data_IF_782550033455
#
_entry.id   IF_782550033455
#
_cell.length_a   1.000
_cell.length_b   1.000
_cell.length_c   1.000
_cell.angle_alpha   90.00
_cell.angle_beta   90.00
_cell.angle_gamma   90.00
#
_symmetry.space_group_name_H-M   'P 1'
#
loop_
_entity.id
_entity.type
_entity.pdbx_description
1 polymer ?
#
# COMPACT_ATOMS: atom_id res chain seq x y z
N UNK A 1 -8.30 -15.27 -39.80
CA UNK A 1 -6.94 -15.19 -39.99
C UNK A 1 -6.34 -13.39 -39.28
N UNK A 2 -6.50 -13.10 -38.33
CA UNK A 2 -6.48 -11.67 -37.88
C UNK A 2 -5.00 -11.48 -36.88
N UNK A 3 -4.10 -10.68 -37.29
CA UNK A 3 -2.61 -10.62 -36.90
C UNK A 3 -3.16 -9.71 -35.60
N UNK A 4 -2.44 -9.90 -34.94
CA UNK A 4 -2.28 -9.88 -33.37
C UNK A 4 -0.50 -8.51 -33.69
N UNK A 5 -1.33 -7.45 -33.69
CA UNK A 5 -0.22 -6.32 -33.43
C UNK A 5 0.89 -6.06 -32.31
N UNK A 6 2.05 -6.05 -32.43
CA UNK A 6 2.98 -6.30 -31.69
C UNK A 6 3.15 -4.93 -31.48
N UNK A 7 3.25 -4.45 -30.10
CA UNK A 7 3.51 -3.15 -29.15
C UNK A 7 5.17 -2.97 -29.49
N UNK A 8 5.48 -1.85 -29.59
CA UNK A 8 6.59 -1.11 -30.07
C UNK A 8 7.70 -1.44 -28.93
N UNK A 9 8.89 -1.76 -28.54
CA UNK A 9 9.91 -1.77 -27.85
C UNK A 9 10.45 -0.92 -28.13
N UNK A 10 11.04 0.64 -27.38
CA UNK A 10 11.58 1.55 -27.24
C UNK A 10 13.13 1.41 -26.47
N UNK A 11 14.33 1.84 -27.00
CA UNK A 11 15.22 1.75 -26.60
C UNK A 11 16.23 2.89 -25.85
N UNK A 12 16.62 3.06 -25.11
CA UNK A 12 17.49 4.36 -24.31
C UNK A 12 18.58 4.09 -24.59
N UNK A 13 19.23 5.17 -24.89
CA UNK A 13 20.65 4.52 -25.16
C UNK A 13 21.76 5.25 -23.80
N UNK A 14 22.82 4.74 -23.16
CA UNK A 14 23.61 4.95 -21.92
C UNK A 14 25.03 4.03 -22.35
N UNK A 15 25.56 4.91 -21.88
CA UNK A 15 27.44 5.31 -22.10
C UNK A 15 28.08 3.73 -20.59
N UNK A 16 27.61 2.33 -20.80
CA UNK A 16 28.62 1.42 -20.56
C UNK A 16 27.81 -0.10 -20.54
N UNK A 17 28.62 -0.93 -20.63
CA UNK A 17 28.18 -2.10 -21.22
C UNK A 17 27.03 -3.06 -20.70
N UNK A 18 25.48 -2.27 -20.49
CA UNK A 18 24.76 -3.12 -20.08
C UNK A 18 23.87 -3.91 -20.96
N UNK A 19 23.56 -5.05 -20.91
CA UNK A 19 22.80 -5.80 -22.00
C UNK A 19 21.63 -4.98 -21.79
N UNK A 20 21.30 -4.82 -23.60
CA UNK A 20 19.89 -4.13 -23.73
C UNK A 20 18.49 -4.61 -23.07
N UNK A 21 18.33 -3.47 -22.01
CA UNK A 21 17.20 -3.88 -21.34
C UNK A 21 15.98 -3.57 -22.10
N UNK A 22 14.95 -4.59 -22.89
CA UNK A 22 13.87 -4.00 -23.53
C UNK A 22 12.36 -3.83 -22.49
N UNK A 23 11.93 -3.17 -23.10
CA UNK A 23 10.65 -2.65 -22.28
C UNK A 23 9.65 -2.52 -23.28
N UNK A 24 8.31 -3.46 -23.04
CA UNK A 24 7.47 -3.23 -23.53
C UNK A 24 6.22 -2.55 -22.55
N UNK A 25 6.10 -1.50 -23.27
CA UNK A 25 4.42 -0.98 -22.75
C UNK A 25 3.20 -1.72 -22.09
N UNK A 26 2.64 -1.72 -21.01
CA UNK A 26 1.65 -2.98 -20.43
C UNK A 26 0.45 -2.40 -19.93
N UNK A 27 0.43 -1.03 -19.53
CA UNK A 27 -0.03 0.03 -19.23
C UNK A 27 -0.04 1.52 -19.06
N UNK A 28 -0.44 2.02 -18.07
CA UNK A 28 -0.74 3.50 -17.89
C UNK A 28 -1.17 3.48 -16.59
N UNK A 29 -0.44 4.54 -16.18
CA UNK A 29 -0.92 4.93 -14.18
C UNK A 29 -1.97 5.76 -14.29
N UNK A 30 -2.96 4.74 -13.94
CA UNK A 30 -4.26 5.75 -13.41
C UNK A 30 -4.77 6.35 -12.43
N UNK A 31 -4.01 6.46 -11.28
CA UNK A 31 -4.05 7.03 -10.04
C UNK A 31 -2.89 6.31 -9.29
N UNK A 32 -2.75 7.29 -8.30
CA UNK A 32 -1.67 6.88 -7.25
C UNK A 32 -2.40 7.40 -5.75
N UNK A 33 -2.25 6.64 -4.78
CA UNK A 33 -2.30 6.86 -3.77
C UNK A 33 -1.98 6.49 -2.82
N UNK A 34 -1.47 7.76 -1.45
CA UNK A 34 -0.67 7.48 -0.14
C UNK A 34 -1.40 7.26 1.52
N UNK A 35 -1.61 6.42 1.88
CA UNK A 35 -2.13 6.09 3.10
C UNK A 35 -0.76 6.39 4.21
N UNK A 36 -0.85 7.50 4.53
CA UNK A 36 0.09 8.25 5.38
C UNK A 36 -0.04 7.31 6.54
N UNK A 37 -1.67 7.31 7.56
CA UNK A 37 -1.97 6.57 8.69
C UNK A 37 -2.45 5.46 8.28
N UNK A 38 -1.52 3.57 9.18
CA UNK A 38 -1.78 2.60 8.66
C UNK A 38 -3.55 2.62 9.18
N UNK A 39 -4.25 1.94 8.07
CA UNK A 39 -5.52 1.21 7.93
C UNK A 39 -6.41 2.44 7.65
N UNK A 40 -5.93 3.77 7.94
CA UNK A 40 -6.95 5.18 7.51
C UNK A 40 -7.17 5.05 6.33
N UNK A 41 -7.60 6.45 5.61
CA UNK A 41 -8.40 6.31 4.26
C UNK A 41 -7.20 6.79 3.50
N UNK A 42 -6.76 6.75 2.39
CA UNK A 42 -6.16 6.67 1.32
C UNK A 42 -6.82 8.39 0.71
N UNK A 43 -5.34 9.22 0.66
CA UNK A 43 -4.95 10.23 -0.03
C UNK A 43 -4.91 9.79 -1.53
N UNK A 44 -5.39 10.74 -2.71
CA UNK A 44 -5.07 10.25 -4.37
C UNK A 44 -3.97 11.77 -4.61
N UNK A 45 -3.18 11.40 -4.95
CA UNK A 45 -2.50 12.39 -5.47
C UNK A 45 -1.81 12.20 -7.01
N UNK A 46 -1.81 13.61 -7.86
CA UNK A 46 -1.24 13.03 -8.91
C UNK A 46 0.09 13.09 -9.48
N UNK A 47 1.10 12.99 -8.28
CA UNK A 47 2.41 12.96 -8.36
C UNK A 47 3.38 12.40 -7.38
N UNK A 48 3.91 11.63 -7.18
CA UNK A 48 4.41 10.88 -5.97
C UNK A 48 6.27 10.82 -6.44
N UNK A 49 7.44 10.93 -5.00
CA UNK A 49 8.02 10.50 -5.35
C UNK A 49 8.38 8.74 -4.71
N UNK A 50 8.95 8.12 -5.54
CA UNK A 50 8.81 6.63 -5.38
C UNK A 50 9.78 6.75 -4.85
N UNK A 51 10.17 6.04 -2.93
CA UNK A 51 11.53 5.83 -2.29
C UNK A 51 11.17 4.42 -1.61
N UNK A 52 12.76 4.25 -1.34
CA UNK A 52 12.66 2.51 -0.66
C UNK A 52 11.72 1.95 0.01
N UNK A 53 11.36 3.06 1.03
CA UNK A 53 9.80 2.91 1.83
C UNK A 53 8.75 3.16 1.03
N UNK A 54 8.41 3.25 0.40
CA UNK A 54 7.20 3.46 -0.30
C UNK A 54 6.98 4.95 -1.10
N UNK A 55 5.97 5.47 -1.48
CA UNK A 55 5.44 6.66 -2.11
C UNK A 55 5.83 7.95 -0.82
N UNK A 56 5.95 8.86 -1.47
CA UNK A 56 6.23 9.90 -1.03
C UNK A 56 5.65 11.31 -1.65
N UNK A 57 4.71 12.24 -0.83
CA UNK A 57 4.16 13.54 -1.55
C UNK A 57 4.80 14.46 -0.48
N UNK A 58 5.31 15.52 -0.89
CA UNK A 58 5.31 16.44 0.25
C UNK A 58 6.67 15.76 1.05
N UNK A 59 6.10 15.94 2.44
CA UNK A 59 6.55 15.66 3.45
C UNK A 59 5.82 14.38 4.08
N UNK A 60 4.63 14.07 3.67
CA UNK A 60 4.08 12.75 3.79
C UNK A 60 4.25 11.53 2.89
N UNK A 61 4.43 10.50 3.79
CA UNK A 61 4.87 8.90 3.16
C UNK A 61 4.20 8.11 3.87
N UNK A 62 4.10 7.03 2.93
CA UNK A 62 3.26 5.60 2.90
C UNK A 62 3.60 5.37 4.01
N UNK A 63 2.12 4.76 5.07
CA UNK A 63 2.33 3.78 6.25
C UNK A 63 3.54 4.64 6.79
N UNK A 64 3.57 5.80 7.25
CA UNK A 64 4.56 6.34 8.03
C UNK A 64 3.63 6.59 9.31
N UNK A 65 2.72 6.92 10.09
CA UNK A 65 2.08 7.00 11.02
C UNK A 65 1.13 5.21 11.35
N UNK A 66 1.02 5.21 12.59
CA UNK A 66 0.00 4.34 12.89
C UNK A 66 -0.54 3.96 14.22
N UNK A 67 -1.77 3.83 14.57
CA UNK A 67 -2.41 3.62 16.22
C UNK A 67 -1.56 3.01 16.56
N UNK A 68 -1.44 2.59 18.39
CA UNK A 68 -1.15 1.77 19.02
C UNK A 68 -2.30 1.56 19.95
N UNK A 69 -1.62 0.25 20.75
CA UNK A 69 -2.59 0.09 22.40
C UNK A 69 -1.48 0.74 22.86
N UNK A 70 -2.08 0.60 24.09
CA UNK A 70 -0.71 1.01 25.35
C UNK A 70 0.25 0.00 25.66
N UNK A 71 -0.10 -0.92 25.23
CA UNK A 71 1.01 -2.15 25.30
C UNK A 71 1.97 -2.05 23.83
N UNK A 72 2.06 -0.64 23.27
CA UNK A 72 2.82 -1.30 21.68
C UNK A 72 2.19 -1.67 21.00
N UNK A 73 1.17 -2.72 20.87
CA UNK A 73 0.40 -3.57 19.87
C UNK A 73 -0.34 -2.37 18.40
N UNK A 74 0.35 -2.71 17.34
CA UNK A 74 -0.03 -1.97 16.22
C UNK A 74 -2.18 -2.11 15.81
N UNK A 75 -2.94 -1.62 15.80
CA UNK A 75 -4.31 -1.47 15.77
C UNK A 75 -4.28 -1.10 14.12
N UNK A 76 -4.79 -2.10 13.71
CA UNK A 76 -5.44 -2.06 12.23
C UNK A 76 -6.83 -2.43 11.94
N UNK A 77 -6.95 -1.95 11.11
CA UNK A 77 -8.57 -1.83 10.49
C UNK A 77 -8.98 -3.30 10.54
N UNK A 78 -8.27 -4.39 10.64
CA UNK A 78 -9.09 -5.62 10.50
C UNK A 78 -9.31 -5.84 12.70
N UNK A 79 -9.22 -4.82 13.46
CA UNK A 79 -9.53 -5.12 14.48
C UNK A 79 -10.68 -3.66 14.64
N UNK A 80 -10.08 -2.54 14.29
CA UNK A 80 -10.62 -1.45 14.28
C UNK A 80 -11.14 -0.88 13.14
N UNK A 81 -12.33 -1.47 12.73
CA UNK A 81 -12.91 -1.41 10.75
C UNK A 81 -13.10 0.51 11.29
N UNK A 82 -13.55 1.16 12.22
CA UNK A 82 -14.03 2.74 12.15
C UNK A 82 -12.56 3.11 11.69
N UNK A 83 -11.31 2.69 11.65
CA UNK A 83 -10.18 3.56 11.20
C UNK A 83 -10.12 4.01 9.61
N UNK A 84 -11.05 2.96 8.83
CA UNK A 84 -10.87 3.19 7.53
C UNK A 84 -11.60 4.77 6.99
N UNK A 85 -12.74 5.04 8.27
CA UNK A 85 -13.72 6.49 8.17
C UNK A 85 -12.71 7.69 8.46
N UNK A 86 -11.21 7.62 9.43
CA UNK A 86 -10.05 8.87 9.33
C UNK A 86 -9.68 9.11 8.16
N UNK A 87 -10.15 10.54 7.65
CA UNK A 87 -9.71 11.30 6.44
C UNK A 87 -8.81 11.76 6.68
N UNK A 88 -7.87 11.98 5.87
CA UNK A 88 -7.00 12.63 5.86
C UNK A 88 -6.32 13.72 5.19
N UNK A 89 -6.11 15.07 5.32
CA UNK A 89 -5.53 15.83 4.33
C UNK A 89 -4.33 16.43 4.55
N UNK A 90 -3.25 16.84 4.03
CA UNK A 90 -1.91 17.62 4.22
C UNK A 90 -1.72 18.77 3.54
N UNK A 91 -0.61 19.66 4.09
CA UNK A 91 0.30 20.44 3.15
C UNK A 91 1.47 20.16 3.99
N UNK A 92 2.51 21.25 3.73
CA UNK A 92 4.14 21.14 3.78
C UNK A 92 4.39 21.00 5.48
N UNK A 93 3.28 21.78 5.92
CA UNK A 93 3.58 21.80 8.21
C UNK A 93 2.75 20.91 8.57
N UNK A 94 1.24 20.41 7.76
CA UNK A 94 0.92 19.86 9.12
C UNK A 94 -0.18 18.03 8.42
N UNK A 95 -0.02 17.64 8.97
CA UNK A 95 -1.11 16.40 8.68
C UNK A 95 -2.46 17.01 9.36
N UNK A 96 -3.43 17.13 8.80
CA UNK A 96 -4.86 17.47 9.22
C UNK A 96 -5.89 15.64 9.27
N UNK A 97 -6.30 15.18 10.41
CA UNK A 97 -7.22 14.35 10.38
C UNK A 97 -8.35 14.41 10.81
N UNK A 98 -9.89 14.16 10.16
CA UNK A 98 -10.73 14.34 10.26
C UNK A 98 -11.49 12.94 10.03
N UNK A 99 -12.37 12.35 11.57
CA UNK A 99 -13.76 11.43 11.30
C UNK A 99 -15.03 12.30 11.64
N UNK A 100 -16.24 11.01 11.44
CA UNK A 100 -17.41 11.40 11.68
C UNK A 100 -17.73 11.61 13.17
N UNK A 101 -18.26 12.68 13.65
CA UNK A 101 -18.52 13.35 15.17
C UNK A 101 -17.23 13.67 15.84
N UNK A 102 -16.33 13.87 15.21
CA UNK A 102 -15.06 14.53 15.33
C UNK A 102 -14.67 15.45 14.95
N UNK A 103 -14.46 16.51 15.87
CA UNK A 103 -13.38 17.74 15.95
C UNK A 103 -12.26 17.26 14.67
N UNK A 104 -11.48 18.16 14.41
CA UNK A 104 -10.14 18.28 13.04
C UNK A 104 -9.00 18.29 13.80
N UNK A 105 -8.23 17.06 14.26
CA UNK A 105 -6.57 16.97 14.61
C UNK A 105 -5.89 17.43 13.90
N UNK A 106 -5.32 18.50 14.29
CA UNK A 106 -4.51 19.37 13.01
C UNK A 106 -2.63 18.55 13.54
N UNK A 107 -1.88 17.54 13.14
CA UNK A 107 -0.46 17.51 13.66
C UNK A 107 0.64 17.87 12.87
N UNK A 108 1.51 18.49 13.45
CA UNK A 108 2.67 18.78 12.89
C UNK A 108 3.52 17.41 12.26
N UNK A 109 3.97 17.93 10.68
CA UNK A 109 4.47 17.06 9.89
C UNK A 109 5.50 16.42 10.65
N UNK A 110 6.47 17.04 11.50
CA UNK A 110 8.08 16.65 12.14
C UNK A 110 7.49 16.69 13.62
N UNK A 111 7.65 15.52 14.35
CA UNK A 111 6.92 15.37 15.90
C UNK A 111 8.43 15.93 16.45
N UNK A 112 8.07 16.66 17.62
CA UNK A 112 9.14 16.68 18.42
C UNK A 112 10.09 15.61 19.08
N UNK A 113 11.52 15.69 18.84
CA UNK A 113 12.06 14.45 19.15
C UNK A 113 12.34 14.47 20.53
N UNK A 114 12.11 15.30 21.52
CA UNK A 114 11.81 14.83 22.64
C UNK A 114 10.39 14.24 23.45
N UNK A 115 9.66 13.82 22.34
CA UNK A 115 8.35 12.95 22.57
C UNK A 115 8.71 11.51 22.36
N UNK A 116 8.05 10.92 23.44
CA UNK A 116 8.74 9.24 23.86
C UNK A 116 8.88 8.22 22.96
N UNK A 117 10.22 7.70 22.84
CA UNK A 117 9.87 6.63 21.53
C UNK A 117 9.40 4.61 22.02
N UNK A 118 8.79 4.72 21.18
CA UNK A 118 7.50 3.58 21.60
C UNK A 118 7.95 2.62 21.33
N UNK A 119 8.51 1.14 21.87
CA UNK A 119 8.49 -0.14 20.95
C UNK A 119 7.60 -0.47 20.68
N UNK A 120 7.04 -0.87 19.62
CA UNK A 120 5.56 -1.53 18.67
C UNK A 120 6.02 -2.68 18.10
N UNK A 121 4.83 -3.37 18.09
CA UNK A 121 4.85 -4.71 17.64
C UNK A 121 3.71 -4.82 16.83
N UNK A 122 3.67 -5.60 15.44
CA UNK A 122 3.11 -5.60 14.06
C UNK A 122 3.86 -6.88 13.76
N UNK A 123 2.67 -7.83 13.64
CA UNK A 123 2.61 -9.17 12.83
C UNK A 123 3.66 -9.80 13.78
N UNK A 124 4.14 -9.49 15.14
CA UNK A 124 5.40 -10.72 15.57
C UNK A 124 6.16 -10.03 15.61
N UNK A 125 6.34 -8.95 14.32
CA UNK A 125 7.79 -8.16 14.31
C UNK A 125 7.86 -7.06 15.15
N UNK A 126 8.95 -6.64 15.84
CA UNK A 126 9.55 -5.65 16.86
C UNK A 126 9.43 -4.27 15.48
N UNK A 127 9.48 -2.83 15.62
CA UNK A 127 9.64 -1.66 15.34
C UNK A 127 9.30 -0.63 16.50
N UNK A 128 9.71 0.41 15.94
CA UNK A 128 9.06 1.49 16.87
C UNK A 128 8.87 2.70 15.94
N UNK A 129 7.99 4.12 17.07
CA UNK A 129 7.62 4.96 16.60
C UNK A 129 7.45 6.21 18.10
N UNK A 130 7.97 7.58 17.28
CA UNK A 130 7.53 8.31 17.89
C UNK A 130 6.42 8.86 18.10
N UNK A 131 6.17 9.18 19.76
CA UNK A 131 5.08 9.45 20.18
C UNK A 131 4.22 11.02 19.65
N UNK A 132 3.08 11.14 18.93
CA UNK A 132 2.29 12.05 18.61
C UNK A 132 1.75 13.06 19.55
N UNK A 133 1.59 13.16 21.22
CA UNK A 133 1.56 13.68 21.79
C UNK A 133 0.05 13.17 22.46
N UNK A 134 -0.57 13.48 23.58
CA UNK A 134 -1.94 13.34 24.15
C UNK A 134 -2.82 13.60 23.44
N UNK A 135 -3.18 14.96 22.68
CA UNK A 135 -4.24 15.37 21.97
C UNK A 135 -4.77 14.17 21.02
N UNK A 136 -3.49 13.93 19.50
CA UNK A 136 -3.44 12.73 19.01
C UNK A 136 -3.91 11.22 19.92
N UNK A 137 -3.62 11.46 21.05
CA UNK A 137 -4.24 9.77 21.88
C UNK A 137 -5.35 9.66 21.97
N UNK A 138 -5.68 10.97 22.87
CA UNK A 138 -6.99 11.52 23.14
C UNK A 138 -8.25 10.96 22.10
N UNK A 139 -7.82 11.76 20.74
CA UNK A 139 -8.85 12.13 19.71
C UNK A 139 -8.46 10.91 19.18
N UNK A 140 -7.83 9.70 19.02
CA UNK A 140 -8.06 8.50 18.55
C UNK A 140 -8.70 7.18 19.38
N UNK A 141 -8.75 7.67 20.68
CA UNK A 141 -9.24 6.93 21.84
C UNK A 141 -11.03 7.50 21.67
N UNK A 142 -11.07 8.77 21.50
CA UNK A 142 -12.61 9.12 21.23
C UNK A 142 -13.19 8.78 20.60
N UNK A 143 -12.54 8.50 19.43
CA UNK A 143 -12.85 8.37 18.10
C UNK A 143 -13.78 6.70 18.22
N UNK A 144 -12.67 5.78 18.47
CA UNK A 144 -12.64 4.14 18.58
C UNK A 144 -13.81 3.93 19.41
N UNK A 145 -13.53 4.37 20.69
CA UNK A 145 -13.82 3.90 22.22
C UNK A 145 -13.93 2.53 22.77
N UNK A 146 -13.26 2.27 21.98
CA UNK A 146 -12.84 0.70 22.56
C UNK A 146 -11.57 0.57 23.86
N UNK A 147 -11.05 1.17 23.55
CA UNK A 147 -9.15 1.11 24.35
C UNK A 147 -8.61 2.48 24.14
N UNK A 148 -7.56 2.32 25.10
CA UNK A 148 -6.56 3.62 25.18
C UNK A 148 -6.16 3.98 23.77
N UNK A 149 -5.39 4.73 23.12
CA UNK A 149 -4.69 4.65 22.15
C UNK A 149 -3.73 5.49 21.71
N UNK A 150 -2.31 5.24 21.46
CA UNK A 150 -1.39 6.52 20.66
C UNK A 150 -1.63 6.22 19.44
N UNK A 151 -1.09 7.83 18.81
CA UNK A 151 -0.59 7.60 17.26
C UNK A 151 0.93 8.30 17.55
N UNK A 152 1.21 7.08 16.87
CA UNK A 152 2.93 7.13 16.67
C UNK A 152 3.44 7.28 15.08
N UNK A 153 4.57 7.92 15.09
CA UNK A 153 5.24 8.71 13.68
C UNK A 153 6.59 7.54 13.41
N UNK A 154 7.33 6.82 12.14
CA UNK A 154 8.13 6.68 11.92
C UNK A 154 9.08 7.31 11.74
N UNK A 155 10.45 7.68 12.46
CA UNK A 155 11.43 8.41 11.63
C UNK A 155 12.26 7.74 10.79
N UNK A 156 13.05 8.41 9.65
CA UNK A 156 13.97 7.57 8.98
C UNK A 156 15.15 6.88 9.68
N UNK A 157 15.47 7.52 10.63
CA UNK A 157 16.53 6.75 11.86
C UNK A 157 16.83 5.60 12.67
N UNK A 158 14.94 5.28 12.16
CA UNK A 158 14.86 3.75 13.13
C UNK A 158 14.94 2.76 11.72
N UNK A 159 14.98 1.78 12.38
CA UNK A 159 14.93 0.79 11.93
C UNK A 159 13.88 0.11 11.15
N UNK A 160 13.38 -0.08 9.55
CA UNK A 160 12.09 -0.97 9.19
C UNK A 160 12.27 -2.10 9.59
N UNK A 161 10.81 -2.93 9.34
CA UNK A 161 10.22 -4.23 9.30
C UNK A 161 11.15 -4.96 7.88
N UNK A 162 12.02 -5.65 7.53
CA UNK A 162 12.91 -6.15 7.22
C UNK A 162 12.06 -7.42 6.52
N UNK A 163 12.11 -7.46 5.25
CA UNK A 163 11.45 -8.23 4.23
C UNK A 163 11.88 -9.95 4.40
N UNK A 164 13.37 -10.03 4.68
CA UNK A 164 13.16 -11.30 5.04
C UNK A 164 13.10 -12.59 6.20
N UNK A 165 12.22 -11.13 7.46
CA UNK A 165 11.63 -11.55 8.23
C UNK A 165 10.13 -11.85 8.26
N UNK A 166 9.56 -10.79 7.52
CA UNK A 166 7.94 -10.82 6.78
C UNK A 166 7.81 -11.63 5.90
N UNK A 167 8.53 -12.05 4.80
CA UNK A 167 8.72 -13.55 4.23
C UNK A 167 10.25 -14.23 3.95
N UNK A 168 9.86 -15.34 4.19
CA UNK A 168 11.54 -15.95 4.10
C UNK A 168 11.75 -16.50 3.02
N UNK A 169 10.70 -16.22 1.97
CA UNK A 169 10.86 -17.08 0.67
C UNK A 169 11.37 -15.90 -0.32
N UNK A 170 11.58 -15.03 0.05
CA UNK A 170 11.65 -13.47 -1.45
C UNK A 170 13.09 -13.42 -1.01
N UNK A 171 13.78 -13.21 -2.08
CA UNK A 171 14.69 -12.72 -2.26
C UNK A 171 15.14 -11.07 -2.22
N UNK A 172 14.44 -10.51 -2.32
CA UNK A 172 14.41 -9.39 -2.32
C UNK A 172 14.68 -8.95 -0.91
N UNK A 173 16.00 -7.86 -0.78
CA UNK A 173 16.07 -6.96 0.60
C UNK A 173 15.50 -5.80 0.36
N UNK A 174 14.26 -5.34 1.80
CA UNK A 174 14.15 -4.05 1.72
C UNK A 174 13.05 -3.74 3.00
N UNK A 175 13.50 -2.93 4.00
CA UNK A 175 12.61 -2.39 4.64
C UNK A 175 10.93 -1.80 4.68
N UNK A 176 10.28 -2.30 5.50
CA UNK A 176 8.88 -1.16 5.48
C UNK A 176 8.59 -0.35 6.84
N UNK A 177 7.95 0.26 6.58
CA UNK A 177 7.83 1.39 7.74
C UNK A 177 6.43 0.29 8.25
N UNK A 178 5.24 0.79 8.20
CA UNK A 178 3.83 -0.04 9.33
C UNK A 178 3.21 -0.29 7.32
N UNK A 179 3.29 -0.06 6.21
CA UNK A 179 3.02 -1.44 5.62
C UNK A 179 3.00 -2.55 5.81
N UNK A 180 1.76 -3.59 5.49
CA UNK A 180 2.32 -4.70 6.03
C UNK A 180 3.11 -5.60 5.52
N UNK A 181 3.56 -5.30 4.39
CA UNK A 181 4.95 -6.52 3.74
C UNK A 181 6.06 -5.75 2.61
N UNK A 182 5.45 -4.49 1.79
CA UNK A 182 5.90 -4.03 0.79
C UNK A 182 5.55 -2.93 0.29
N UNK A 183 6.92 -1.87 -0.16
CA UNK A 183 6.87 -0.63 -0.38
C UNK A 183 5.65 -0.35 -1.10
N UNK A 184 5.41 -1.47 -2.19
CA UNK A 184 4.30 -0.54 -2.92
C UNK A 184 3.53 -1.77 -3.84
N UNK A 185 2.15 -1.65 -3.95
CA UNK A 185 1.18 -2.14 -4.15
C UNK A 185 0.48 -1.74 -5.12
N UNK A 186 0.54 -2.40 -6.59
CA UNK A 186 0.00 -2.13 -7.53
C UNK A 186 -1.23 -3.29 -8.04
N UNK A 187 -2.02 -2.84 -8.64
CA UNK A 187 -3.79 -3.03 -9.24
C UNK A 187 -4.09 -2.72 -10.31
N UNK A 188 -4.49 -3.57 -11.47
CA UNK A 188 -5.27 -2.95 -12.24
C UNK A 188 -6.87 -2.81 -12.34
N UNK A 189 -6.96 -1.49 -12.85
CA UNK A 189 -8.20 -1.10 -12.85
C UNK A 189 -9.21 -2.38 -13.76
N UNK A 190 -8.85 -3.42 -14.58
CA UNK A 190 -9.46 -4.53 -14.95
C UNK A 190 -9.72 -5.55 -13.98
N UNK A 191 -8.60 -5.71 -13.54
CA UNK A 191 -8.88 -6.55 -12.35
C UNK A 191 -9.96 -6.33 -11.24
N UNK A 192 -9.96 -5.07 -10.96
CA UNK A 192 -10.97 -4.55 -9.95
C UNK A 192 -12.47 -4.31 -10.83
N UNK A 193 -12.29 -4.38 -11.95
CA UNK A 193 -13.74 -4.93 -13.11
C UNK A 193 -14.23 -5.62 -13.02
N UNK A 194 -13.39 -6.89 -13.89
CA UNK A 194 -13.55 -8.36 -13.64
C UNK A 194 -14.21 -8.71 -12.16
N UNK A 195 -13.32 -8.47 -11.57
CA UNK A 195 -14.07 -8.75 -9.52
C UNK A 195 -15.69 -8.64 -9.40
N UNK A 196 -15.37 -6.92 -9.84
CA UNK A 196 -17.21 -6.22 -9.89
C UNK A 196 -17.95 -6.93 -10.70
N UNK A 197 -17.78 -7.62 -11.91
CA UNK A 197 -18.38 -8.38 -12.54
C UNK A 197 -19.36 -9.85 -11.66
N UNK A 198 -18.50 -10.19 -10.58
CA UNK A 198 -19.00 -11.36 -10.25
C UNK A 198 -19.58 -11.19 -9.42
N UNK A 199 -20.02 -9.84 -8.55
CA UNK A 199 -20.71 -10.12 -7.03
C UNK A 199 -22.04 -9.03 -7.28
N UNK A 200 -22.55 -9.05 -6.52
CA UNK A 200 -23.84 -8.35 -6.58
C UNK A 200 -23.70 -7.02 -6.20
N UNK A 201 -23.28 -6.89 -4.84
CA UNK A 201 -22.31 -5.48 -4.03
C UNK A 201 -21.38 -5.31 -4.42
N UNK A 202 -20.76 -4.56 -5.31
CA UNK A 202 -19.80 -3.80 -6.27
C UNK A 202 -18.37 -3.30 -5.10
N UNK A 203 -17.52 -3.51 -5.15
CA UNK A 203 -16.51 -3.14 -4.05
C UNK A 203 -15.66 -1.55 -4.66
N UNK A 204 -14.91 -1.28 -4.41
CA UNK A 204 -14.05 -0.12 -5.09
C UNK A 204 -12.51 -0.36 -4.72
N UNK A 205 -11.74 0.36 -5.30
CA UNK A 205 -9.99 0.14 -5.54
C UNK A 205 -9.95 0.13 -4.01
N UNK A 206 -10.34 1.16 -2.89
CA UNK A 206 -9.90 1.35 -1.64
C UNK A 206 -10.24 0.52 -0.80
N UNK A 207 -11.39 -1.03 -0.93
CA UNK A 207 -11.28 -1.95 -0.27
C UNK A 207 -9.35 -3.02 -0.28
N UNK A 208 -8.66 -2.39 -1.75
CA UNK A 208 -7.97 -3.28 -2.16
C UNK A 208 -6.18 -2.64 -1.13
N UNK A 209 -6.72 -1.09 -1.24
CA UNK A 209 -5.81 -0.32 -0.88
C UNK A 209 -4.43 0.10 -1.46
N UNK A 210 -4.20 -0.25 -2.99
CA UNK A 210 -3.27 0.01 -3.90
C UNK A 210 -2.54 1.36 -3.88
N UNK A 211 -1.07 1.15 -4.12
CA UNK A 211 -0.24 2.60 -4.11
C UNK A 211 -0.73 2.88 -5.51
N UNK A 212 -0.41 2.10 -6.48
CA UNK A 212 -0.70 2.55 -7.65
C UNK A 212 -1.84 1.76 -8.64
N UNK A 213 -2.59 1.79 -9.49
CA UNK A 213 -3.60 1.88 -10.18
C UNK A 213 -3.15 1.65 -11.69
N UNK A 214 -3.29 0.68 -12.34
CA UNK A 214 -2.86 0.85 -13.64
C UNK A 214 -4.01 0.73 -15.13
N UNK A 215 -4.09 0.80 -15.68
CA UNK A 215 -5.03 0.84 -16.81
C UNK A 215 -4.00 0.79 -18.38
N UNK A 216 -5.45 0.33 -18.81
CA UNK A 216 -4.52 -0.49 -20.68
C UNK A 216 -4.48 -1.70 -20.83
N UNK A 217 -4.87 -2.40 -19.70
CA UNK A 217 -4.44 -3.44 -19.64
C UNK A 217 -5.41 -4.92 -19.22
N UNK A 218 -5.14 -6.13 -19.57
CA UNK A 218 -6.21 -6.89 -19.32
C UNK A 218 -6.41 -7.31 -17.65
N UNK A 219 -7.71 -8.02 -16.91
CA UNK A 219 -7.53 -8.68 -16.17
C UNK A 219 -6.38 -9.36 -15.66
N UNK A 220 -6.12 -8.78 -14.41
CA UNK A 220 -5.26 -9.93 -13.93
C UNK A 220 -4.13 -9.54 -14.97
N UNK A 221 -3.68 -9.07 -15.89
CA UNK A 221 -2.43 -8.88 -16.78
C UNK A 221 -1.29 -8.45 -15.53
N UNK A 222 -1.49 -8.05 -14.65
CA UNK A 222 -0.40 -7.56 -13.41
C UNK A 222 0.34 -8.91 -13.30
N UNK A 223 -0.72 -9.82 -12.99
CA UNK A 223 0.22 -11.17 -12.44
C UNK A 223 1.32 -11.58 -13.24
N UNK A 224 1.54 -11.50 -14.78
CA UNK A 224 2.70 -11.31 -15.19
C UNK A 224 3.87 -10.77 -15.54
N UNK A 225 3.47 -9.20 -15.19
CA UNK A 225 4.32 -8.22 -15.18
C UNK A 225 5.60 -8.49 -14.26
N UNK A 226 6.87 -8.66 -14.80
CA UNK A 226 8.38 -8.85 -14.39
C UNK A 226 8.34 -7.50 -13.21
N UNK A 227 9.82 -7.14 -13.38
CA UNK A 227 10.57 -5.39 -12.98
C UNK A 227 9.66 -4.64 -13.82
N UNK A 228 9.37 -3.42 -13.28
CA UNK A 228 8.46 -2.63 -13.84
C UNK A 228 9.46 -1.04 -13.93
N UNK A 229 9.33 -0.24 -14.99
CA UNK A 229 9.89 1.21 -15.38
C UNK A 229 8.55 2.15 -15.18
N UNK A 230 8.59 2.98 -14.40
CA UNK A 230 7.46 3.77 -14.85
C UNK A 230 7.80 4.95 -13.94
N UNK A 231 7.74 6.38 -15.01
CA UNK A 231 8.21 7.31 -15.03
C UNK A 231 10.37 7.18 -14.70
N UNK A 232 11.03 7.38 -13.54
CA UNK A 232 12.20 7.35 -13.60
C UNK A 232 12.31 6.09 -12.47
N UNK A 233 11.44 5.29 -11.84
CA UNK A 233 11.38 4.47 -10.96
C UNK A 233 11.40 3.00 -11.46
N UNK A 234 12.53 2.10 -10.91
CA UNK A 234 12.48 1.07 -11.48
C UNK A 234 12.46 0.09 -10.09
N UNK A 235 11.19 -0.78 -10.44
CA UNK A 235 10.61 -1.30 -9.51
C UNK A 235 10.94 -3.01 -9.61
N UNK A 236 11.18 -3.61 -8.29
CA UNK A 236 11.40 -4.87 -8.61
C UNK A 236 10.14 -5.69 -8.34
N UNK A 237 9.47 -7.06 -8.83
CA UNK A 237 8.67 -7.67 -8.80
C UNK A 237 9.04 -8.44 -7.15
N UNK A 238 8.33 -8.43 -5.90
CA UNK A 238 8.39 -8.98 -4.68
C UNK A 238 7.37 -10.90 -4.97
N UNK A 239 5.75 -10.47 -4.74
CA UNK A 239 5.05 -11.29 -4.63
C UNK A 239 4.10 -11.08 -5.16
N UNK A 240 2.54 -12.18 -4.83
CA UNK A 240 1.32 -11.53 -5.40
C UNK A 240 0.38 -10.99 -3.94
N UNK A 241 -0.16 -10.28 -3.80
CA UNK A 241 -0.95 -9.61 -2.76
C UNK A 241 -2.29 -10.53 -2.41
N UNK A 242 -1.75 -11.20 -1.25
CA UNK A 242 -2.75 -12.53 -0.67
C UNK A 242 -3.62 -11.28 0.22
N UNK A 243 -4.87 -11.40 0.17
CA UNK A 243 -5.96 -10.81 0.66
C UNK A 243 -6.55 -11.52 1.65
N UNK A 244 -6.60 -10.40 2.89
CA UNK A 244 -7.44 -10.73 3.99
C UNK A 244 -8.60 -9.89 4.23
N UNK A 245 -9.09 -10.24 5.50
CA UNK A 245 -10.40 -9.46 6.06
C UNK A 245 -10.43 -8.14 6.01
N UNK A 246 -9.68 -7.32 5.47
CA UNK A 246 -9.69 -5.93 5.92
C UNK A 246 -10.40 -5.55 4.38
N UNK A 247 -10.17 -5.98 3.16
CA UNK A 247 -10.97 -5.83 1.95
C UNK A 247 -12.14 -5.96 2.28
N UNK A 248 -13.23 -6.54 3.09
CA UNK A 248 -14.53 -6.72 3.53
C UNK A 248 -14.88 -5.71 4.12
N UNK A 249 -14.00 -4.30 4.68
CA UNK A 249 -14.47 -3.65 5.29
C UNK A 249 -15.05 -2.46 4.50
N UNK A 250 -16.01 -1.94 4.60
CA UNK A 250 -16.55 -0.66 3.71
C UNK A 250 -15.73 0.40 3.67
N UNK A 251 -15.00 0.85 2.87
CA UNK A 251 -14.00 2.19 3.47
C UNK A 251 -15.09 3.39 3.93
N UNK A 252 -16.31 3.55 3.07
CA UNK A 252 -17.45 5.02 3.87
C UNK A 252 -18.00 4.51 4.94
N UNK A 253 -18.10 3.49 5.00
CA UNK A 253 -19.46 3.29 6.21
C UNK A 253 -18.41 2.52 7.61
N UNK A 254 -17.27 2.04 7.13
CA UNK A 254 -16.42 1.34 7.82
C UNK A 254 -16.99 0.04 8.81
N UNK A 255 -18.20 -0.11 8.05
CA UNK A 255 -18.84 -1.73 8.22
C UNK A 255 -18.17 -2.93 7.81
N UNK A 256 -18.02 -3.84 8.35
CA UNK A 256 -17.97 -5.25 8.17
C UNK A 256 -18.46 -6.30 7.16
N UNK A 257 -18.38 -6.52 6.02
CA UNK A 257 -19.14 -7.39 5.55
C UNK A 257 -18.24 -8.80 5.86
N UNK A 258 -18.47 -9.63 6.63
CA UNK A 258 -17.52 -11.05 7.09
C UNK A 258 -17.44 -12.24 5.87
N UNK A 259 -18.22 -11.32 4.69
CA UNK A 259 -17.70 -12.18 3.04
C UNK A 259 -17.26 -12.31 2.20
N UNK A 260 -17.74 -10.91 1.58
CA UNK A 260 -17.20 -10.24 0.46
C UNK A 260 -16.42 -9.24 0.45
N UNK A 261 -15.30 -9.04 -0.63
CA UNK A 261 -15.23 -9.73 -1.53
C UNK A 261 -14.46 -10.93 -1.62
N UNK A 262 -13.99 -11.54 -0.01
CA UNK A 262 -13.10 -12.21 -0.09
C UNK A 262 -13.49 -13.95 -0.10
N UNK A 263 -14.99 -14.48 -0.48
CA UNK A 263 -15.76 -15.06 -0.72
C UNK A 263 -15.27 -15.68 -2.57
N UNK A 264 -16.01 -14.72 -2.90
CA UNK A 264 -15.62 -14.49 -4.13
C UNK A 264 -14.54 -14.48 -4.70
N UNK A 265 -13.25 -13.61 -4.14
CA UNK A 265 -11.85 -13.66 -4.48
C UNK A 265 -11.64 -15.41 -4.37
N UNK A 266 -11.71 -15.89 -3.33
CA UNK A 266 -11.14 -17.80 -2.84
C UNK A 266 -12.27 -18.50 -4.29
N UNK A 267 -12.91 -18.35 -4.91
CA UNK A 267 -13.69 -19.26 -5.49
C UNK A 267 -12.77 -19.33 -6.85
N UNK A 268 -12.23 -18.16 -7.41
CA UNK A 268 -11.34 -18.00 -8.82
C UNK A 268 -9.68 -17.30 -8.63
N UNK A 269 -9.62 -17.06 -7.54
CA UNK A 269 -8.30 -16.46 -7.53
C UNK A 269 -7.28 -16.96 -6.23
N UNK A 270 -7.17 -18.23 -5.76
CA UNK A 270 -6.15 -18.81 -5.04
C UNK A 270 -5.09 -19.26 -5.90
N UNK A 271 -4.39 -19.36 -5.02
CA UNK A 271 -2.92 -19.73 -5.86
C UNK A 271 -2.69 -20.98 -5.92
N UNK A 272 -1.77 -21.59 -6.99
CA UNK A 272 -1.27 -22.73 -7.64
C UNK A 272 -0.87 -23.46 -6.08
N UNK A 273 -1.24 -24.71 -6.13
CA UNK A 273 -0.71 -25.58 -5.32
C UNK A 273 0.60 -25.34 -4.50
N UNK A 274 1.50 -25.10 -5.47
CA UNK A 274 2.72 -25.19 -5.04
C UNK A 274 3.50 -23.84 -4.17
N UNK A 275 2.51 -22.89 -4.18
CA UNK A 275 2.70 -21.90 -3.30
C UNK A 275 2.22 -21.76 -2.45
N UNK A 276 0.76 -22.45 -1.96
CA UNK A 276 0.55 -22.37 -0.80
C UNK A 276 1.27 -22.64 0.76
N UNK A 277 2.24 -22.41 0.65
CA UNK A 277 3.65 -22.62 2.08
C UNK A 277 3.40 -21.20 2.18
N UNK A 278 3.34 -20.04 0.99
CA UNK A 278 3.57 -18.90 0.89
C UNK A 278 2.36 -18.15 1.34
N UNK A 279 1.16 -18.62 0.58
CA UNK A 279 -0.09 -17.68 0.29
C UNK A 279 -1.29 -18.31 1.47
N UNK A 280 -0.77 -19.78 2.23
CA UNK A 280 -2.16 -20.51 2.38
C UNK A 280 -3.40 -20.73 1.97
N UNK A 281 -4.71 -20.27 2.50
CA UNK A 281 -6.04 -19.84 1.66
C UNK A 281 -6.44 -18.49 1.23
N UNK A 282 -5.30 -17.49 1.11
CA UNK A 282 -5.63 -16.14 0.83
C UNK A 282 -5.49 -15.83 -0.40
N UNK A 283 -6.85 -15.51 -1.17
CA UNK A 283 -6.68 -15.53 -2.26
C UNK A 283 -6.51 -14.23 -2.89
N UNK A 284 -5.42 -14.03 -3.84
CA UNK A 284 -4.36 -13.40 -4.89
C UNK A 284 -4.78 -12.27 -5.43
N UNK A 285 -4.82 -10.61 -5.54
CA UNK A 285 -5.06 -9.74 -6.18
C UNK A 285 -4.02 -8.48 -6.27
N UNK A 286 -3.89 -8.30 -7.13
CA UNK A 286 -2.65 -7.13 -6.87
C UNK A 286 -1.04 -7.31 -6.62
N UNK A 287 -0.14 -6.89 -7.30
CA UNK A 287 0.85 -7.00 -6.92
C UNK A 287 2.16 -6.53 -6.00
N UNK A 288 2.93 -7.19 -5.22
CA UNK A 288 4.24 -6.21 -4.23
C UNK A 288 5.28 -6.13 -5.16
N UNK A 289 5.59 -4.53 -5.04
CA UNK A 289 6.93 -4.32 -5.38
C UNK A 289 7.97 -4.01 -4.38
N UNK A 290 9.29 -3.97 -5.15
CA UNK A 290 10.25 -3.24 -3.89
C UNK A 290 10.68 -2.26 -4.87
N UNK A 291 11.21 -1.33 -4.08
CA UNK A 291 12.06 -0.19 -4.94
C UNK A 291 13.60 -0.61 -5.50
N UNK A 292 14.04 -0.44 -6.65
CA UNK A 292 15.28 -0.57 -6.85
C UNK A 292 15.74 0.68 -7.40
N UNK A 293 15.41 1.22 -8.07
CA UNK A 293 15.74 3.03 -8.80
C UNK A 293 14.66 3.94 -8.37
N UNK A 294 15.18 4.60 -7.14
CA UNK A 294 14.59 6.04 -6.64
C UNK A 294 14.20 6.89 -7.74
N UNK A 295 13.07 7.45 -7.97
CA UNK A 295 12.74 8.68 -8.64
C UNK A 295 10.99 9.38 -8.70
N UNK A 296 10.78 9.56 -9.53
CA UNK A 296 9.25 10.18 -9.41
C UNK A 296 8.37 9.72 -10.24
N UNK A 297 7.29 9.38 -10.37
CA UNK A 297 6.05 8.88 -10.92
C UNK A 297 4.34 9.67 -10.77
N UNK A 298 4.23 9.80 -11.97
CA UNK A 298 2.97 10.35 -11.83
C UNK A 298 1.84 9.84 -12.84
N UNK A 299 0.53 10.16 -12.28
CA UNK A 299 -0.72 9.86 -13.30
C UNK A 299 -0.57 9.83 -14.82
N UNK A 300 -0.75 8.88 -15.51
CA UNK A 300 -0.28 9.19 -17.11
C UNK A 300 0.71 8.59 -17.68
N UNK A 301 1.68 8.74 -16.79
CA UNK A 301 2.95 7.83 -17.31
C UNK A 301 2.68 6.59 -17.67
N UNK A 302 3.49 6.17 -18.64
CA UNK A 302 3.33 4.77 -18.78
C UNK A 302 4.25 4.22 -17.88
N UNK A 303 3.68 2.46 -18.20
CA UNK A 303 4.37 1.46 -17.42
C UNK A 303 4.66 0.30 -18.08
N UNK A 304 6.16 0.74 -17.99
CA UNK A 304 6.93 -0.67 -18.51
C UNK A 304 7.11 -1.83 -17.86
N UNK A 305 7.15 -2.65 -18.65
CA UNK A 305 7.64 -4.33 -17.91
C UNK A 305 9.17 -4.60 -18.65
N UNK A 306 10.21 -4.74 -17.80
CA UNK A 306 11.30 -4.80 -18.01
C UNK A 306 11.53 -6.31 -18.22
N UNK A 307 12.05 -6.65 -19.37
CA UNK A 307 12.02 -7.65 -20.48
C UNK A 307 14.00 -8.26 -20.73
#
# INVERSE_FOLDING_TARGET
MGAVGSSPLVRLGLSAPSRPRWLGQVGTVARLWLYPVKSCKGVPVSEAECTALGLRCGHVRDRFWTVIKEDGHVVTARQEHRLVLVSITHDDNCLVLRAPGMDQLVLPIKVPSSNRLHNCRMFGLDTQGRDCGDEAAQWFTSFLKTEAYRLVQFEKNLKGRQSKKIFSSVAQDYEVAYPDCSPILVISEASLTDLNTRMEKKVKMENFRPNIEVTGCSAFEEDTWGDLLIGDVEMKKVLACGRCILTTVDPDTGVIDRKEPLETLKSYRLCDPSERPIYKSAPLFGIYYSVEKIGSLKVGDPVYRMV
#
